data_IF_468561967121
#
_entry.id   IF_468561967121
#
_cell.length_a   1.000
_cell.length_b   1.000
_cell.length_c   1.000
_cell.angle_alpha   90.00
_cell.angle_beta   90.00
_cell.angle_gamma   90.00
#
_symmetry.space_group_name_H-M   'P 1'
#
loop_
_entity.id
_entity.type
_entity.pdbx_description
1 polymer ?
#
# COMPACT_ATOMS: atom_id res chain seq x y z
N UNK A 1 -9.03 28.98 -5.60
CA UNK A 1 -8.13 27.66 -4.90
C UNK A 1 -8.82 26.60 -5.87
N UNK A 2 -7.83 26.24 -6.42
CA UNK A 2 -8.46 25.16 -7.45
C UNK A 2 -8.56 23.37 -6.21
N UNK A 3 -9.70 22.64 -6.94
CA UNK A 3 -9.49 21.66 -6.11
C UNK A 3 -8.90 20.59 -5.92
N UNK A 4 -7.78 20.61 -6.77
CA UNK A 4 -6.92 20.16 -6.24
C UNK A 4 -5.62 20.45 -5.76
N UNK A 5 -5.37 21.82 -4.87
CA UNK A 5 -4.93 22.49 -4.35
C UNK A 5 -5.22 22.13 -2.96
N UNK A 6 -6.88 22.03 -2.82
CA UNK A 6 -7.33 21.88 -1.39
C UNK A 6 -6.86 20.44 -1.32
N UNK A 7 -7.20 19.49 -2.42
CA UNK A 7 -6.83 18.12 -1.51
C UNK A 7 -5.29 17.93 -1.23
N UNK A 8 -4.60 18.34 -2.25
CA UNK A 8 -3.19 18.30 -2.01
C UNK A 8 -3.04 19.01 -0.50
N UNK A 9 -3.39 20.24 0.03
CA UNK A 9 -2.95 20.77 1.21
C UNK A 9 -3.34 20.02 2.38
N UNK A 10 -4.68 18.86 2.11
CA UNK A 10 -4.93 17.81 3.19
C UNK A 10 -4.35 16.59 2.98
N UNK A 11 -3.47 16.38 2.12
CA UNK A 11 -3.18 15.01 2.13
C UNK A 11 -1.34 15.45 2.72
N UNK A 12 -0.67 16.50 2.35
CA UNK A 12 0.39 17.29 3.07
C UNK A 12 0.18 17.15 4.44
N UNK A 13 -0.83 17.61 5.40
CA UNK A 13 -1.38 17.69 6.72
C UNK A 13 -1.55 16.36 7.43
N UNK A 14 -2.61 15.53 6.44
CA UNK A 14 -2.70 13.81 7.28
C UNK A 14 -0.94 13.51 7.26
N UNK A 15 -0.23 13.76 6.83
CA UNK A 15 0.71 12.73 6.68
C UNK A 15 1.93 13.91 7.83
N UNK A 16 1.73 15.04 8.19
CA UNK A 16 2.57 15.07 8.65
C UNK A 16 1.79 15.28 10.33
N UNK A 17 0.81 15.16 10.81
CA UNK A 17 0.41 14.93 11.48
C UNK A 17 0.49 13.63 11.87
N UNK A 18 0.60 12.78 11.18
CA UNK A 18 0.87 11.28 11.48
C UNK A 18 1.95 10.98 11.55
N UNK A 19 3.18 11.90 11.28
CA UNK A 19 4.46 11.92 11.53
C UNK A 19 4.80 12.62 13.17
N UNK A 20 3.73 13.49 13.40
CA UNK A 20 4.00 13.78 14.43
C UNK A 20 3.60 12.99 15.62
N UNK A 21 2.61 12.41 15.65
CA UNK A 21 1.88 10.98 16.06
C UNK A 21 3.59 10.40 16.56
N UNK A 22 4.13 9.98 15.85
CA UNK A 22 5.17 8.63 15.57
C UNK A 22 6.22 9.83 15.99
N UNK A 23 6.67 10.64 16.37
CA UNK A 23 8.36 11.83 16.69
C UNK A 23 7.50 12.93 17.21
N UNK A 24 7.87 12.84 18.78
CA UNK A 24 7.52 13.92 19.70
C UNK A 24 8.82 15.43 19.14
N UNK A 25 9.80 14.88 18.88
CA UNK A 25 10.14 16.63 18.09
C UNK A 25 10.19 16.79 17.11
N UNK A 26 9.38 16.14 16.25
CA UNK A 26 8.42 17.01 14.90
C UNK A 26 7.71 17.49 15.45
N UNK A 27 6.68 17.02 16.71
CA UNK A 27 5.54 17.62 17.12
C UNK A 27 5.61 19.04 17.65
N UNK A 28 7.25 19.60 17.85
CA UNK A 28 7.12 20.15 18.38
C UNK A 28 7.52 21.25 17.58
N UNK A 29 8.12 21.20 16.31
CA UNK A 29 8.49 21.99 14.99
C UNK A 29 6.87 22.14 14.44
N UNK A 30 5.92 21.39 14.51
CA UNK A 30 4.79 21.05 13.77
C UNK A 30 4.18 22.62 14.59
N UNK A 31 4.47 22.89 15.93
CA UNK A 31 3.15 23.26 16.21
C UNK A 31 3.67 24.86 16.33
N UNK A 32 4.93 25.12 15.89
CA UNK A 32 5.72 26.59 16.11
C UNK A 32 4.76 27.80 14.95
N UNK A 33 4.06 28.84 15.85
CA UNK A 33 3.90 29.84 15.27
C UNK A 33 4.09 29.97 13.70
N UNK A 34 5.63 30.39 13.64
CA UNK A 34 6.23 30.68 12.49
C UNK A 34 6.11 29.82 11.65
N UNK A 35 5.09 28.81 11.50
CA UNK A 35 5.34 27.75 10.25
C UNK A 35 3.66 27.36 10.31
N UNK A 36 3.34 27.47 8.86
CA UNK A 36 2.00 27.31 8.65
C UNK A 36 1.93 26.43 7.41
N UNK A 37 0.98 25.42 6.95
CA UNK A 37 0.48 24.82 5.67
C UNK A 37 0.52 25.00 4.65
N UNK A 38 0.23 26.19 4.45
CA UNK A 38 -0.09 27.22 3.28
C UNK A 38 1.46 27.50 2.80
N UNK A 39 1.94 27.90 3.52
CA UNK A 39 3.77 28.52 3.61
C UNK A 39 4.41 26.89 2.65
N UNK A 40 3.90 26.01 3.60
CA UNK A 40 4.94 24.49 3.24
C UNK A 40 4.36 23.48 1.67
N UNK A 41 2.91 24.57 2.05
CA UNK A 41 2.38 23.89 0.58
C UNK A 41 3.18 25.10 -1.04
N UNK A 42 3.24 25.95 -0.46
CA UNK A 42 3.85 27.62 -1.20
C UNK A 42 5.02 26.67 -1.40
N UNK A 43 6.22 26.22 -0.45
CA UNK A 43 7.10 26.17 -0.31
C UNK A 43 7.64 24.66 -1.43
N UNK A 44 7.07 24.02 -1.39
CA UNK A 44 7.01 22.38 -2.15
C UNK A 44 6.89 23.05 -3.38
N UNK A 45 5.80 23.94 -4.11
CA UNK A 45 5.13 23.98 -5.49
C UNK A 45 6.51 24.72 -5.65
N UNK A 46 7.06 25.69 -5.38
CA UNK A 46 8.12 26.75 -5.59
C UNK A 46 9.51 25.69 -6.00
N UNK A 47 9.60 25.12 -4.85
CA UNK A 47 11.05 23.87 -5.41
C UNK A 47 10.87 22.97 -6.76
N UNK A 48 9.34 22.49 -6.56
CA UNK A 48 8.90 21.53 -7.55
C UNK A 48 8.64 22.73 -9.45
N UNK A 49 8.73 23.69 -9.45
CA UNK A 49 8.54 24.41 -10.27
C UNK A 49 10.17 24.72 -10.29
N UNK A 50 11.07 25.26 -9.61
CA UNK A 50 12.39 25.51 -10.00
C UNK A 50 13.08 23.89 -10.71
N UNK A 51 13.03 22.67 -10.20
CA UNK A 51 13.17 21.70 -10.68
C UNK A 51 13.18 21.36 -12.11
N UNK A 52 11.98 21.91 -12.47
CA UNK A 52 11.43 22.02 -13.87
C UNK A 52 10.84 20.55 -14.25
N UNK A 53 11.01 19.39 -13.32
CA UNK A 53 9.90 18.50 -13.19
C UNK A 53 8.40 18.54 -13.02
N UNK A 54 7.58 17.51 -14.19
CA UNK A 54 6.52 17.71 -14.14
C UNK A 54 5.53 16.54 -13.08
N UNK A 55 6.46 16.20 -12.38
CA UNK A 55 5.83 14.82 -11.79
C UNK A 55 6.92 14.54 -10.35
N UNK A 56 6.54 14.34 -9.41
CA UNK A 56 6.89 13.82 -7.84
C UNK A 56 6.49 12.50 -7.22
N UNK A 57 7.15 11.36 -6.58
CA UNK A 57 6.35 10.63 -5.48
C UNK A 57 5.96 11.20 -4.32
N UNK A 58 4.82 10.68 -4.09
CA UNK A 58 4.50 11.21 -2.58
C UNK A 58 5.23 11.25 -1.39
N UNK A 59 6.11 10.21 -1.13
CA UNK A 59 7.73 10.03 -0.67
C UNK A 59 8.57 11.52 -0.45
N UNK A 60 8.84 11.38 -1.87
CA UNK A 60 9.67 12.78 -2.20
C UNK A 60 8.54 14.40 -1.66
N UNK A 61 7.78 14.39 -2.06
CA UNK A 61 6.93 15.36 -1.96
C UNK A 61 6.92 16.14 -0.31
N UNK A 62 6.63 14.54 0.92
CA UNK A 62 6.52 14.40 2.00
C UNK A 62 7.90 14.74 2.34
N UNK A 63 8.59 14.02 1.78
CA UNK A 63 10.36 14.86 2.56
C UNK A 63 10.17 16.32 2.63
N UNK A 64 10.31 16.79 1.21
CA UNK A 64 10.11 18.45 1.18
C UNK A 64 9.21 18.93 2.35
N UNK A 65 8.21 18.63 2.54
CA UNK A 65 7.46 18.83 3.62
C UNK A 65 7.62 18.79 5.01
N UNK A 66 8.30 17.95 5.33
CA UNK A 66 9.05 17.66 7.03
C UNK A 66 10.67 18.47 6.33
N UNK A 67 11.29 18.57 5.56
CA UNK A 67 12.59 19.49 5.59
C UNK A 67 12.05 20.91 5.89
N UNK A 68 10.55 21.27 5.32
CA UNK A 68 10.00 22.98 5.70
C UNK A 68 10.10 23.17 7.23
N UNK A 69 9.19 22.18 7.54
CA UNK A 69 9.10 22.13 9.57
C UNK A 69 10.87 22.12 10.10
N UNK A 70 11.47 21.71 9.59
CA UNK A 70 12.78 20.96 10.18
C UNK A 70 13.68 22.14 10.16
N UNK A 71 13.91 22.79 9.27
CA UNK A 71 14.86 24.40 8.58
C UNK A 71 13.90 25.59 9.31
N UNK A 72 14.34 25.98 10.16
CA UNK A 72 14.09 27.24 10.45
C UNK A 72 14.34 28.85 10.09
N UNK A 73 15.08 28.21 8.83
CA UNK A 73 15.74 29.27 8.39
C UNK A 73 15.22 29.44 6.66
N UNK A 74 13.86 29.37 6.09
CA UNK A 74 13.88 29.02 4.97
C UNK A 74 13.23 30.40 4.42
N UNK A 75 14.31 31.19 3.13
CA UNK A 75 14.18 31.89 2.34
C UNK A 75 12.43 32.47 1.79
N UNK A 76 12.15 33.39 2.35
CA UNK A 76 10.91 33.81 1.92
C UNK A 76 10.04 33.38 0.77
N UNK A 77 9.04 32.28 1.16
CA UNK A 77 8.13 31.51 0.13
C UNK A 77 7.46 32.58 -0.83
N UNK A 78 7.54 32.39 -1.77
CA UNK A 78 6.59 33.86 -3.01
C UNK A 78 5.79 32.86 -3.17
N UNK A 79 4.05 33.80 -3.21
CA UNK A 79 2.69 33.22 -3.26
C UNK A 79 2.67 33.32 -4.83
N UNK A 80 2.63 31.62 -4.75
CA UNK A 80 3.13 31.19 -6.68
C UNK A 80 1.64 30.77 -6.80
N UNK A 81 0.68 31.15 -7.77
CA UNK A 81 -0.61 30.60 -8.66
C UNK A 81 -0.44 29.55 -9.34
N UNK A 82 0.30 28.41 -8.82
CA UNK A 82 0.37 27.25 -9.52
C UNK A 82 -0.57 26.52 -9.37
N UNK A 83 -1.41 25.80 -11.11
CA UNK A 83 -1.89 24.61 -11.18
C UNK A 83 -1.48 23.70 -10.60
N UNK A 84 -2.60 23.02 -9.79
CA UNK A 84 -1.86 21.74 -8.96
C UNK A 84 -2.88 20.50 -9.29
N UNK A 85 -2.52 19.36 -10.26
CA UNK A 85 -3.83 18.39 -10.64
C UNK A 85 -2.89 17.21 -9.93
N UNK A 86 -3.84 16.92 -8.73
CA UNK A 86 -3.28 15.52 -8.37
C UNK A 86 -3.94 14.37 -9.03
N UNK A 87 -3.19 13.37 -9.47
CA UNK A 87 -3.60 12.18 -10.15
C UNK A 87 -3.44 11.13 -8.74
N UNK A 88 -4.21 11.18 -8.16
CA UNK A 88 -4.66 9.86 -6.84
C UNK A 88 -4.28 9.07 -7.39
N UNK A 89 -3.86 8.34 -7.92
CA UNK A 89 -4.15 6.68 -8.41
C UNK A 89 -3.73 5.81 -6.75
N UNK A 90 -4.27 5.58 -6.61
CA UNK A 90 -4.41 4.42 -5.14
C UNK A 90 -3.43 3.57 -5.23
N UNK A 91 -2.40 3.73 -5.95
CA UNK A 91 -1.38 2.46 -5.48
C UNK A 91 -1.03 2.11 -4.63
N UNK A 92 -1.93 1.11 -4.15
CA UNK A 92 -1.60 0.53 -2.99
C UNK A 92 -0.55 -0.76 -3.36
N UNK A 93 0.94 0.11 -2.79
CA UNK A 93 2.46 -0.78 -2.37
C UNK A 93 2.02 -1.93 -2.02
N UNK A 94 2.26 -3.39 -2.40
CA UNK A 94 1.53 -4.48 -1.88
C UNK A 94 2.19 -4.79 -0.74
N UNK A 95 2.72 -3.72 0.03
CA UNK A 95 3.00 -4.10 2.05
C UNK A 95 1.61 -3.69 2.41
N UNK A 96 1.53 -2.60 2.30
CA UNK A 96 0.53 -1.75 2.93
C UNK A 96 -0.93 -2.84 3.02
N UNK A 97 -1.00 -3.15 2.13
CA UNK A 97 -2.33 -4.29 1.56
C UNK A 97 -2.14 -5.33 2.41
N UNK A 98 -0.73 -6.19 2.39
CA UNK A 98 -0.24 -7.43 3.33
C UNK A 98 -0.40 -7.21 4.63
N UNK A 99 -0.16 -6.10 5.35
CA UNK A 99 -0.23 -5.92 6.61
C UNK A 99 -1.35 -5.71 7.44
N UNK A 100 -2.16 -4.90 6.55
CA UNK A 100 -4.13 -4.89 6.95
C UNK A 100 -4.66 -5.69 7.00
N UNK A 101 -4.45 -6.70 5.62
CA UNK A 101 -4.91 -8.24 5.60
C UNK A 101 -4.78 -9.18 6.65
N UNK A 102 -3.40 -8.76 7.22
CA UNK A 102 -2.60 -10.23 8.08
C UNK A 102 -3.07 -10.25 9.33
N UNK A 103 -3.36 -8.41 9.88
CA UNK A 103 -3.65 -8.32 11.12
C UNK A 103 -5.69 -8.81 11.30
N UNK A 104 -6.22 -8.24 9.81
CA UNK A 104 -7.65 -8.59 9.83
C UNK A 104 -7.52 -9.61 9.89
N UNK A 105 -6.69 -11.12 9.20
CA UNK A 105 -7.27 -12.57 9.42
C UNK A 105 -6.40 -13.11 10.32
N UNK A 106 -5.40 -12.62 11.33
CA UNK A 106 -5.20 -13.29 12.66
C UNK A 106 -6.37 -12.38 13.65
N UNK A 107 -7.01 -11.48 13.44
CA UNK A 107 -8.14 -11.07 14.39
C UNK A 107 -9.35 -12.24 14.50
N UNK A 108 -10.11 -12.44 12.89
CA UNK A 108 -11.09 -13.33 12.43
C UNK A 108 -10.37 -14.81 13.07
N UNK A 109 -9.08 -15.22 12.95
CA UNK A 109 -8.77 -17.01 13.65
C UNK A 109 -8.75 -16.60 15.05
N UNK A 110 -8.30 -15.30 15.66
CA UNK A 110 -8.87 -15.48 17.33
C UNK A 110 -9.51 -15.45 17.45
N UNK A 111 -11.02 -14.99 17.11
CA UNK A 111 -12.26 -14.53 17.06
C UNK A 111 -13.04 -16.07 17.30
N UNK A 112 -12.77 -16.72 16.16
CA UNK A 112 -13.18 -18.08 15.80
C UNK A 112 -12.53 -19.08 16.59
N UNK A 113 -11.63 -19.07 17.00
CA UNK A 113 -10.88 -19.71 17.68
C UNK A 113 -11.72 -19.55 19.57
N UNK A 114 -11.68 -18.35 20.05
CA UNK A 114 -12.55 -17.98 20.88
C UNK A 114 -13.71 -18.64 20.98
N UNK A 115 -14.61 -18.39 19.91
CA UNK A 115 -16.32 -18.77 19.50
C UNK A 115 -16.16 -20.57 19.61
N UNK A 116 -15.09 -21.21 19.25
CA UNK A 116 -15.09 -22.41 18.90
C UNK A 116 -14.90 -23.38 20.57
N UNK A 117 -14.35 -22.43 21.12
CA UNK A 117 -13.79 -22.68 22.69
C UNK A 117 -15.12 -22.97 23.48
N UNK A 118 -16.02 -21.64 22.86
CA UNK A 118 -16.83 -21.65 23.78
C UNK A 118 -18.32 -22.40 23.66
N UNK A 119 -18.26 -23.03 22.05
CA UNK A 119 -19.24 -23.87 21.14
C UNK A 119 -18.49 -25.27 22.13
N UNK A 120 -17.54 -25.95 22.42
CA UNK A 120 -17.26 -26.94 22.77
C UNK A 120 -17.38 -27.17 24.40
N UNK A 121 -17.37 -26.50 24.68
CA UNK A 121 -17.98 -26.39 26.23
C UNK A 121 -19.29 -27.56 26.40
N UNK A 122 -20.13 -27.55 25.53
CA UNK A 122 -21.26 -27.67 25.53
C UNK A 122 -21.66 -29.29 24.38
N UNK A 123 -20.95 -30.16 24.98
CA UNK A 123 -21.69 -32.32 24.39
C UNK A 123 -21.88 -32.29 23.14
N UNK A 124 -21.13 -33.30 22.67
CA UNK A 124 -21.54 -34.47 21.71
C UNK A 124 -20.03 -34.98 21.00
N UNK A 125 -20.34 -36.27 21.00
CA UNK A 125 -18.88 -36.99 19.93
C UNK A 125 -19.17 -37.52 19.19
N UNK A 126 -18.00 -36.69 18.01
CA UNK A 126 -17.72 -37.39 16.86
C UNK A 126 -16.23 -37.18 16.12
N UNK A 127 -15.43 -38.60 16.12
CA UNK A 127 -13.91 -38.00 16.17
C UNK A 127 -13.44 -36.91 15.36
N UNK A 128 -12.54 -36.12 15.63
CA UNK A 128 -11.63 -35.55 14.89
C UNK A 128 -11.13 -35.69 13.97
N UNK A 129 -10.60 -37.10 13.20
CA UNK A 129 -9.79 -38.31 12.72
C UNK A 129 -10.67 -37.95 11.33
N UNK A 130 -11.98 -38.17 10.97
CA UNK A 130 -12.70 -38.33 9.91
C UNK A 130 -12.52 -37.06 9.06
N UNK A 131 -12.54 -35.93 9.95
CA UNK A 131 -12.88 -34.20 9.29
C UNK A 131 -11.59 -33.78 9.08
N UNK A 132 -10.47 -34.41 9.64
CA UNK A 132 -9.45 -33.94 9.09
C UNK A 132 -8.92 -34.86 7.62
N UNK A 133 -9.22 -35.73 7.29
CA UNK A 133 -9.16 -36.81 6.54
C UNK A 133 -9.81 -36.23 5.02
N UNK A 134 -10.93 -35.85 5.49
CA UNK A 134 -11.81 -35.50 4.33
C UNK A 134 -11.41 -34.06 3.97
N UNK A 135 -10.56 -33.41 4.86
CA UNK A 135 -10.23 -31.60 4.28
C UNK A 135 -9.03 -32.14 3.42
N UNK A 136 -8.00 -33.10 4.04
CA UNK A 136 -6.35 -32.86 3.23
C UNK A 136 -7.12 -34.06 2.15
N UNK A 137 -7.85 -34.81 1.95
CA UNK A 137 -8.16 -35.52 0.63
C UNK A 137 -8.76 -33.89 -0.63
N UNK A 138 -9.63 -33.20 0.16
CA UNK A 138 -10.03 -31.91 -0.69
C UNK A 138 -8.72 -30.90 -1.37
N UNK A 139 -7.50 -30.75 -0.35
CA UNK A 139 -6.59 -30.64 -1.09
C UNK A 139 -6.17 -30.99 -1.64
N UNK A 140 -5.87 -31.91 -1.49
CA UNK A 140 -4.75 -33.18 -2.54
C UNK A 140 -5.65 -33.09 -3.95
N UNK A 141 -6.99 -33.30 -3.99
CA UNK A 141 -7.61 -33.45 -5.65
C UNK A 141 -6.88 -31.84 -6.20
N UNK A 142 -7.61 -30.58 -5.10
CA UNK A 142 -7.20 -29.72 -5.74
C UNK A 142 -5.98 -29.27 -6.23
N UNK A 143 -4.79 -29.75 -5.97
CA UNK A 143 -3.56 -29.62 -6.07
C UNK A 143 -3.41 -30.83 -7.18
N UNK A 144 -3.49 -31.91 -7.51
CA UNK A 144 -3.38 -32.43 -8.77
C UNK A 144 -4.15 -32.27 -9.55
N UNK A 145 -5.13 -31.55 -9.86
CA UNK A 145 -6.09 -31.31 -10.73
C UNK A 145 -5.31 -29.79 -11.70
N UNK A 146 -4.67 -28.89 -10.65
CA UNK A 146 -3.49 -27.74 -10.62
C UNK A 146 -2.31 -28.23 -11.47
N UNK A 147 -1.86 -28.77 -10.86
CA UNK A 147 -0.57 -29.87 -11.90
C UNK A 147 -0.95 -30.23 -13.05
N UNK A 148 -1.69 -31.28 -13.00
CA UNK A 148 -2.21 -31.14 -14.55
C UNK A 148 -2.54 -30.12 -15.66
N UNK A 149 -3.51 -29.28 -15.39
CA UNK A 149 -3.80 -27.85 -16.01
C UNK A 149 -2.10 -26.77 -16.39
N UNK A 150 -1.17 -27.40 -15.53
CA UNK A 150 0.17 -26.52 -15.55
C UNK A 150 1.07 -27.49 -16.73
N UNK A 151 0.94 -28.70 -16.51
CA UNK A 151 1.33 -29.48 -17.27
C UNK A 151 0.99 -29.24 -18.93
N UNK A 152 -0.58 -29.45 -19.12
CA UNK A 152 -0.80 -29.06 -20.22
C UNK A 152 -0.73 -28.03 -21.21
N UNK A 153 -0.59 -26.63 -20.04
CA UNK A 153 -0.31 -25.54 -20.44
C UNK A 153 1.26 -26.12 -20.86
N UNK A 154 2.68 -26.63 -20.11
CA UNK A 154 3.67 -27.09 -20.82
C UNK A 154 3.97 -27.59 -22.03
N UNK A 155 3.23 -28.48 -22.29
CA UNK A 155 3.19 -29.27 -23.63
C UNK A 155 2.91 -29.01 -24.40
N UNK A 156 1.57 -27.36 -24.46
CA UNK A 156 1.16 -26.89 -25.54
C UNK A 156 2.41 -25.79 -25.97
N UNK A 157 2.80 -24.92 -24.83
CA UNK A 157 3.79 -24.13 -25.29
C UNK A 157 5.11 -24.51 -25.69
N UNK A 158 5.56 -26.16 -25.25
CA UNK A 158 6.72 -26.46 -25.96
C UNK A 158 6.39 -27.14 -27.26
N UNK A 159 5.55 -27.65 -27.55
CA UNK A 159 4.59 -27.95 -29.20
C UNK A 159 5.27 -26.54 -29.80
N UNK A 160 4.41 -25.39 -29.68
CA UNK A 160 4.47 -24.21 -30.52
C UNK A 160 5.71 -24.00 -30.70
N UNK A 161 6.50 -23.76 -29.76
CA UNK A 161 8.36 -23.31 -29.82
C UNK A 161 9.19 -24.44 -31.20
N UNK A 162 8.80 -25.84 -30.79
CA UNK A 162 9.36 -26.73 -31.43
C UNK A 162 8.66 -26.23 -33.27
N UNK A 163 7.67 -26.42 -33.47
CA UNK A 163 7.18 -26.14 -34.68
C UNK A 163 8.15 -24.63 -35.40
N UNK A 164 8.17 -23.85 -34.51
CA UNK A 164 8.69 -22.59 -35.00
C UNK A 164 10.46 -22.58 -35.71
N UNK A 165 10.43 -23.56 -34.67
CA UNK A 165 12.26 -23.67 -34.57
C UNK A 165 12.56 -24.48 -36.40
N UNK A 166 11.41 -25.40 -36.72
CA UNK A 166 11.41 -26.04 -37.67
C UNK A 166 11.57 -25.65 -39.27
N UNK A 167 10.76 -24.36 -39.47
CA UNK A 167 9.87 -23.40 -40.02
C UNK A 167 11.20 -22.57 -40.74
N UNK A 168 12.35 -22.36 -39.24
CA UNK A 168 13.17 -21.22 -39.71
C UNK A 168 14.33 -22.25 -40.46
N UNK A 169 14.87 -23.49 -40.93
CA UNK A 169 15.41 -24.31 -41.22
C UNK A 169 15.14 -24.91 -42.59
N UNK A 170 14.33 -24.82 -43.07
CA UNK A 170 13.55 -25.40 -44.22
C UNK A 170 13.59 -24.56 -45.42
#
# INVERSE_FOLDING_TARGET
>A
MSKGTETFKKTIQQYLEKRAEQDSLFAETLKKENKSIDECVNYILNTVQKSGCNGFADEEIFGMAVHYYDEDDLKAVKANSSNVIVNHKVELTADDLVEAKEQAMKLAIEEAKIEAKKTIGKKVKLSEEDMAEVKKEAIEKLVIEQKEKLVQKATKKKSETEVEQIDLFA
#
